data_IF_228836360392
#
_entry.id   IF_228836360392
#
_cell.length_a   1.000
_cell.length_b   1.000
_cell.length_c   1.000
_cell.angle_alpha   90.00
_cell.angle_beta   90.00
_cell.angle_gamma   90.00
#
_symmetry.space_group_name_H-M   'P 1'
#
loop_
_entity.id
_entity.type
_entity.pdbx_description
1 polymer ?
#
# COMPACT_ATOMS: atom_id res chain seq x y z
N UNK A 1 -32.76 -1.39 -7.37
CA UNK A 1 -32.76 -2.48 -6.51
C UNK A 1 -33.59 -2.12 -5.36
N UNK A 2 -33.88 -2.54 -4.39
CA UNK A 2 -34.57 -1.98 -3.01
C UNK A 2 -33.90 -2.91 -1.77
N UNK A 3 -33.50 -2.04 -0.50
CA UNK A 3 -32.86 -2.59 0.38
C UNK A 3 -33.36 -3.68 0.79
N UNK A 4 -34.53 -3.51 0.89
CA UNK A 4 -35.27 -4.56 1.36
C UNK A 4 -34.91 -6.03 0.67
N UNK A 5 -35.06 -6.06 -0.51
CA UNK A 5 -34.69 -7.04 -1.56
C UNK A 5 -33.53 -7.82 -1.60
N UNK A 6 -32.26 -6.57 -0.77
CA UNK A 6 -31.06 -7.35 -1.03
C UNK A 6 -31.09 -8.52 0.33
N UNK A 7 -30.04 -9.81 -0.10
CA UNK A 7 -29.94 -11.01 0.93
C UNK A 7 -28.43 -10.75 1.46
N UNK A 8 -28.20 -9.06 1.86
CA UNK A 8 -27.22 -8.37 2.07
C UNK A 8 -27.79 -8.31 3.93
N UNK A 9 -28.54 -7.93 4.11
CA UNK A 9 -29.17 -7.22 5.43
C UNK A 9 -28.64 -8.21 6.53
N UNK A 10 -28.78 -9.38 6.41
CA UNK A 10 -28.43 -10.06 7.68
C UNK A 10 -26.77 -10.54 7.82
N UNK A 11 -25.97 -10.43 7.00
CA UNK A 11 -24.41 -10.62 6.51
C UNK A 11 -23.60 -9.38 7.96
N UNK A 12 -23.42 -9.96 9.16
CA UNK A 12 -22.55 -9.57 9.96
C UNK A 12 -21.15 -8.86 9.29
N UNK A 13 -21.59 -7.60 9.36
CA UNK A 13 -20.04 -6.32 9.05
C UNK A 13 -19.26 -6.41 10.30
N UNK A 14 -18.04 -6.44 9.79
CA UNK A 14 -17.00 -6.71 10.79
C UNK A 14 -15.95 -5.16 10.83
N UNK A 15 -15.85 -4.85 9.89
CA UNK A 15 -14.80 -3.27 9.55
C UNK A 15 -14.98 -2.83 8.27
N UNK A 16 -15.07 -1.71 8.03
CA UNK A 16 -14.93 -1.06 6.60
C UNK A 16 -13.56 -0.08 6.11
N UNK A 17 -13.15 -0.02 4.89
CA UNK A 17 -12.42 0.23 4.46
C UNK A 17 -12.35 1.32 3.22
N UNK A 18 -11.92 2.51 2.84
CA UNK A 18 -12.13 2.90 1.83
C UNK A 18 -11.10 2.96 0.60
N UNK A 19 -11.81 2.70 -0.56
CA UNK A 19 -10.75 2.55 -1.29
C UNK A 19 -11.11 3.59 -2.84
N UNK A 20 -10.20 3.95 -3.78
CA UNK A 20 -10.60 5.04 -4.27
C UNK A 20 -10.90 4.67 -6.06
N UNK A 21 -12.36 5.02 -7.29
CA UNK A 21 -12.20 4.29 -8.26
C UNK A 21 -12.12 4.93 -9.26
N UNK A 22 -11.07 5.26 -9.64
CA UNK A 22 -10.50 6.11 -10.42
C UNK A 22 -11.73 6.41 -11.45
N UNK A 23 -12.35 5.67 -12.16
CA UNK A 23 -13.86 5.91 -13.30
C UNK A 23 -14.86 6.70 -12.91
N UNK A 24 -15.59 7.02 -11.19
CA UNK A 24 -15.92 8.02 -10.57
C UNK A 24 -15.27 8.98 -10.02
N UNK A 25 -13.91 9.31 -9.78
CA UNK A 25 -13.27 10.00 -9.11
C UNK A 25 -13.49 9.95 -7.81
N UNK A 26 -13.73 8.93 -7.03
CA UNK A 26 -14.58 9.01 -5.45
C UNK A 26 -13.97 8.04 -4.86
N UNK A 27 -14.19 8.35 -3.50
CA UNK A 27 -13.65 7.07 -2.86
C UNK A 27 -14.72 6.20 -2.19
N UNK A 28 -15.01 5.07 -2.65
CA UNK A 28 -16.18 4.09 -1.75
C UNK A 28 -15.85 3.46 -0.95
N UNK A 29 -16.56 2.81 0.18
CA UNK A 29 -16.19 2.17 0.99
C UNK A 29 -16.72 0.96 0.84
N UNK A 30 -15.87 0.52 0.75
CA UNK A 30 -15.58 -1.39 1.30
C UNK A 30 -16.04 -1.88 2.93
N UNK A 31 -16.77 -2.69 2.97
CA UNK A 31 -16.95 -3.76 4.07
C UNK A 31 -16.27 -5.07 4.19
N UNK A 32 -16.52 -5.40 5.22
CA UNK A 32 -15.41 -6.81 5.31
C UNK A 32 -16.48 -7.28 6.20
N UNK A 33 -16.78 -8.57 5.73
CA UNK A 33 -18.31 -9.21 5.90
C UNK A 33 -17.91 -10.49 6.82
N UNK A 34 -18.47 -10.71 7.64
CA UNK A 34 -18.35 -12.28 8.70
C UNK A 34 -19.17 -13.56 7.54
N UNK A 35 -18.53 -14.55 6.99
CA UNK A 35 -19.40 -15.69 6.32
C UNK A 35 -19.16 -16.68 7.03
N UNK A 36 -19.18 -16.84 8.22
CA UNK A 36 -19.50 -17.75 9.40
C UNK A 36 -17.79 -18.61 9.17
N UNK A 37 -18.40 -20.18 8.17
CA UNK A 37 -17.21 -20.87 8.16
C UNK A 37 -16.01 -20.66 7.31
N UNK A 38 -16.32 -19.23 6.64
CA UNK A 38 -15.76 -19.08 5.43
C UNK A 38 -14.69 -17.68 6.34
N UNK A 39 -13.46 -17.63 5.18
CA UNK A 39 -12.21 -16.17 5.74
C UNK A 39 -13.37 -14.91 5.44
N UNK A 40 -13.52 -14.03 6.17
CA UNK A 40 -14.23 -12.82 5.71
C UNK A 40 -13.68 -12.07 4.66
N UNK A 41 -14.62 -11.67 4.05
CA UNK A 41 -14.65 -11.40 2.21
C UNK A 41 -14.47 -9.68 2.14
N UNK A 42 -14.03 -8.64 1.33
CA UNK A 42 -14.40 -7.74 1.43
C UNK A 42 -15.32 -7.14 0.21
N UNK A 43 -16.15 -6.32 0.14
CA UNK A 43 -16.98 -6.21 -0.81
C UNK A 43 -17.68 -4.80 -0.62
N UNK A 44 -18.15 -4.26 -1.79
CA UNK A 44 -18.66 -2.35 -1.87
C UNK A 44 -19.94 -2.56 -0.42
N UNK A 45 -19.90 -1.59 0.30
CA UNK A 45 -20.65 -1.27 1.46
C UNK A 45 -21.53 -0.42 0.17
N UNK A 46 -22.93 -0.83 0.43
CA UNK A 46 -24.45 0.01 0.45
C UNK A 46 -25.00 0.55 1.51
N UNK A 47 -25.68 1.91 1.38
CA UNK A 47 -26.24 2.28 2.63
C UNK A 47 -27.64 2.46 1.80
N UNK A 48 -28.36 2.43 2.83
CA UNK A 48 -30.20 2.71 2.57
C UNK A 48 -30.34 4.10 2.11
N UNK A 49 -31.01 4.56 1.30
CA UNK A 49 -31.67 5.25 1.31
C UNK A 49 -32.96 5.79 1.56
N UNK A 50 -33.84 6.67 1.30
CA UNK A 50 -35.21 7.31 1.20
C UNK A 50 -36.06 6.41 0.20
N UNK A 51 -37.43 5.67 0.52
CA UNK A 51 -38.09 4.79 0.01
C UNK A 51 -37.33 3.47 -0.38
N UNK A 52 -37.09 2.76 0.59
CA UNK A 52 -36.11 1.28 0.85
C UNK A 52 -34.86 1.62 -1.05
N UNK A 53 -34.22 2.76 -1.36
CA UNK A 53 -33.43 2.80 -2.32
C UNK A 53 -31.85 2.56 -1.86
N UNK A 54 -31.45 2.29 -2.47
CA UNK A 54 -29.98 1.50 -2.28
C UNK A 54 -28.77 2.51 -2.93
N UNK A 55 -27.89 2.98 -2.26
CA UNK A 55 -26.88 4.38 -2.75
C UNK A 55 -25.70 3.34 -2.39
N UNK A 56 -24.36 3.63 -3.11
CA UNK A 56 -23.25 3.33 -2.82
C UNK A 56 -22.61 4.20 -1.77
N UNK A 57 -21.72 3.61 -0.97
CA UNK A 57 -21.31 4.55 -0.17
C UNK A 57 -20.16 5.48 -0.25
N UNK A 58 -19.98 6.46 -1.06
CA UNK A 58 -18.31 6.74 -1.27
C UNK A 58 -18.59 8.61 -0.63
N UNK A 59 -17.09 9.06 -1.10
CA UNK A 59 -17.07 10.23 -0.41
C UNK A 59 -15.80 11.01 -1.71
N UNK A 60 -16.30 12.67 -1.49
CA UNK A 60 -15.51 13.50 -2.49
C UNK A 60 -14.17 13.24 -2.26
N UNK A 61 -13.06 12.51 -1.35
CA UNK A 61 -11.62 13.02 -1.48
C UNK A 61 -11.40 11.92 -0.21
N UNK A 62 -9.88 11.66 0.22
CA UNK A 62 -9.24 10.75 0.59
C UNK A 62 -9.57 11.06 2.26
N UNK A 63 -9.58 12.14 2.72
CA UNK A 63 -9.82 11.88 4.10
C UNK A 63 -10.94 12.23 4.41
N UNK A 64 -11.70 12.07 4.12
CA UNK A 64 -13.47 12.68 4.49
C UNK A 64 -13.61 10.68 4.67
N UNK A 65 -13.20 9.86 3.84
CA UNK A 65 -13.49 9.03 3.43
C UNK A 65 -12.73 7.85 4.83
N UNK A 66 -11.70 8.27 4.93
CA UNK A 66 -10.58 7.78 6.61
C UNK A 66 -11.18 8.03 7.35
N UNK A 67 -11.53 9.21 7.58
CA UNK A 67 -12.68 9.65 8.51
C UNK A 67 -13.99 8.97 9.02
N UNK A 68 -14.71 9.01 8.18
CA UNK A 68 -15.79 7.74 8.25
C UNK A 68 -15.07 6.74 8.50
N UNK A 69 -14.57 6.37 8.36
CA UNK A 69 -14.07 4.89 8.32
C UNK A 69 -13.53 4.42 9.57
N UNK A 70 -13.11 5.65 9.94
CA UNK A 70 -12.07 5.82 11.45
C UNK A 70 -13.57 5.84 12.74
N UNK A 71 -14.88 6.40 12.13
CA UNK A 71 -15.43 6.45 13.15
C UNK A 71 -16.35 5.55 13.11
N UNK A 72 -16.57 4.58 12.28
CA UNK A 72 -17.73 3.41 12.04
C UNK A 72 -16.78 2.39 12.36
N UNK A 73 -15.69 2.09 12.58
CA UNK A 73 -15.19 0.80 13.05
C UNK A 73 -14.59 0.90 13.97
N UNK A 74 -14.52 1.90 15.54
CA UNK A 74 -14.56 1.32 16.64
C UNK A 74 -16.45 0.92 17.03
N UNK A 75 -17.03 1.32 16.89
CA UNK A 75 -18.54 0.74 17.03
C UNK A 75 -18.65 -0.66 16.30
N UNK A 76 -17.93 -1.31 15.19
CA UNK A 76 -17.90 -2.34 14.34
C UNK A 76 -17.19 -3.89 15.55
N UNK A 77 -15.95 -2.45 16.17
CA UNK A 77 -15.10 -3.25 16.97
C UNK A 77 -16.06 -3.79 18.09
N UNK A 78 -16.44 -2.85 18.31
CA UNK A 78 -17.88 -3.21 19.99
C UNK A 78 -18.61 -3.91 19.56
N UNK A 79 -19.04 -4.21 18.63
CA UNK A 79 -20.42 -4.94 18.17
C UNK A 79 -20.09 -6.83 18.28
N UNK A 80 -18.80 -6.51 17.90
CA UNK A 80 -18.13 -7.82 17.94
C UNK A 80 -17.60 -8.16 18.62
N UNK A 81 -17.00 -7.55 19.78
CA UNK A 81 -16.69 -7.61 21.16
C UNK A 81 -17.49 -8.27 21.97
N UNK A 82 -18.86 -7.90 21.84
CA UNK A 82 -20.09 -7.72 22.40
C UNK A 82 -21.37 -9.03 22.56
N UNK A 83 -20.54 -9.58 20.79
CA UNK A 83 -21.24 -11.09 20.44
C UNK A 83 -21.36 -12.10 21.08
N UNK A 84 -21.99 -12.85 21.68
CA UNK A 84 -22.26 -14.31 21.84
C UNK A 84 -21.26 -14.98 21.12
N UNK A 85 -20.52 -15.99 21.46
CA UNK A 85 -19.35 -16.67 20.67
C UNK A 85 -18.70 -17.24 21.41
N UNK A 86 -18.20 -18.37 21.27
CA UNK A 86 -16.53 -18.99 22.07
C UNK A 86 -15.61 -18.23 21.86
N UNK A 87 -15.09 -18.11 23.35
CA UNK A 87 -14.09 -16.73 23.18
C UNK A 87 -12.82 -17.32 22.17
N UNK A 88 -12.71 -18.49 21.96
CA UNK A 88 -11.27 -18.74 21.22
C UNK A 88 -11.60 -18.24 19.50
N UNK A 89 -12.76 -18.72 19.08
CA UNK A 89 -13.55 -18.39 17.70
C UNK A 89 -13.84 -16.60 17.43
N UNK A 90 -14.03 -15.96 18.93
CA UNK A 90 -13.93 -14.40 18.76
C UNK A 90 -12.74 -13.67 18.37
N UNK A 91 -11.53 -14.48 19.58
CA UNK A 91 -10.16 -13.73 19.16
C UNK A 91 -9.29 -13.83 17.73
N UNK A 92 -9.89 -15.13 17.21
CA UNK A 92 -9.38 -15.12 16.07
C UNK A 92 -10.12 -14.53 15.38
N UNK A 93 -11.35 -14.21 15.04
CA UNK A 93 -12.22 -13.34 14.08
C UNK A 93 -11.60 -12.07 14.14
N UNK A 94 -11.36 -11.45 15.63
CA UNK A 94 -10.90 -10.03 15.92
C UNK A 94 -9.38 -10.01 15.22
N UNK A 95 -8.68 -10.86 15.45
CA UNK A 95 -7.21 -10.53 14.41
C UNK A 95 -7.27 -10.87 13.39
N UNK A 96 -8.18 -11.83 12.55
CA UNK A 96 -8.50 -11.70 11.29
C UNK A 96 -9.40 -10.08 10.45
N UNK A 97 -9.96 -9.34 11.47
CA UNK A 97 -10.56 -7.94 11.18
C UNK A 97 -8.97 -7.25 11.24
N UNK A 98 -8.51 -7.13 12.39
CA UNK A 98 -7.09 -6.18 12.48
C UNK A 98 -6.16 -6.16 11.29
N UNK A 99 -6.00 -7.80 11.04
CA UNK A 99 -4.82 -8.05 9.98
C UNK A 99 -5.46 -7.94 8.13
N UNK A 100 -6.76 -7.42 8.41
CA UNK A 100 -7.50 -7.18 7.15
C UNK A 100 -7.43 -5.78 6.93
N UNK A 101 -7.45 -4.64 7.81
CA UNK A 101 -7.66 -3.58 8.00
C UNK A 101 -6.15 -3.14 7.36
N UNK A 102 -5.03 -3.38 8.44
CA UNK A 102 -3.68 -3.42 8.07
C UNK A 102 -3.43 -3.50 6.98
N UNK A 103 -3.68 -4.69 6.56
CA UNK A 103 -3.22 -4.98 5.11
C UNK A 103 -3.56 -3.74 4.20
N UNK A 104 -5.34 -3.41 4.23
CA UNK A 104 -5.38 -2.67 3.48
C UNK A 104 -4.72 -1.38 3.58
N UNK A 105 -5.05 -0.50 4.75
CA UNK A 105 -3.75 0.65 5.16
C UNK A 105 -2.43 0.35 4.17
N UNK A 106 -1.99 -0.49 4.66
CA UNK A 106 -0.23 -0.53 4.57
C UNK A 106 0.06 -0.70 2.30
N UNK A 107 -1.42 -1.24 2.04
CA UNK A 107 -1.11 -1.42 0.77
C UNK A 107 -1.77 0.18 0.01
N UNK A 108 -2.35 0.67 0.28
CA UNK A 108 -2.58 2.35 0.44
C UNK A 108 -1.13 3.48 0.27
N UNK A 109 -0.84 3.05 1.80
CA UNK A 109 0.47 3.71 2.19
C UNK A 109 1.98 3.34 1.37
N UNK A 110 1.75 2.19 1.20
CA UNK A 110 2.51 2.02 -0.44
C UNK A 110 2.31 3.04 -1.31
N UNK A 111 1.81 2.68 -1.59
CA UNK A 111 1.17 3.50 -3.50
C UNK A 111 1.18 5.12 -3.06
N UNK A 112 0.68 5.29 -2.03
CA UNK A 112 1.01 6.77 -1.61
C UNK A 112 2.34 7.17 -1.63
N UNK A 113 3.59 6.16 -1.13
CA UNK A 113 4.73 6.51 -1.10
C UNK A 113 5.29 6.50 -2.46
N UNK A 114 5.06 5.44 -2.93
CA UNK A 114 5.75 5.57 -4.82
C UNK A 114 4.96 6.69 -5.43
N UNK A 115 4.12 7.44 -5.31
CA UNK A 115 3.43 8.39 -5.85
C UNK A 115 4.52 9.46 -5.56
N UNK A 116 4.82 10.02 -4.27
CA UNK A 116 5.10 10.97 -3.74
C UNK A 116 6.68 10.92 -4.23
N UNK A 117 7.18 9.52 -4.38
CA UNK A 117 8.61 9.20 -4.65
C UNK A 117 8.58 9.33 -6.26
N UNK A 118 7.75 8.96 -7.31
CA UNK A 118 7.71 9.82 -8.61
C UNK A 118 7.80 10.87 -8.90
N UNK A 119 6.77 11.59 -8.32
CA UNK A 119 6.49 13.06 -8.18
C UNK A 119 7.99 13.25 -7.53
N UNK A 120 9.00 13.16 -7.00
CA UNK A 120 10.42 13.94 -6.39
C UNK A 120 11.27 13.84 -7.45
N UNK A 121 11.38 12.74 -8.07
CA UNK A 121 12.15 11.99 -9.28
C UNK A 121 11.78 13.23 -10.13
N UNK A 122 10.90 13.21 -10.72
CA UNK A 122 10.38 14.22 -11.85
C UNK A 122 10.26 16.22 -11.55
N UNK A 123 10.95 16.43 -10.07
CA UNK A 123 10.21 17.77 -9.60
C UNK A 123 11.11 18.67 -10.95
N UNK A 124 12.03 18.20 -11.34
CA UNK A 124 13.38 19.38 -11.97
C UNK A 124 12.87 18.75 -13.24
N UNK A 125 12.01 17.90 -14.18
CA UNK A 125 11.69 18.00 -15.27
C UNK A 125 10.84 19.34 -16.15
N UNK A 126 11.38 19.49 -17.26
CA UNK A 126 10.79 20.38 -18.03
C UNK A 126 9.28 19.88 -18.41
N UNK A 127 8.20 20.90 -17.77
CA UNK A 127 6.84 21.02 -18.06
C UNK A 127 6.28 21.08 -19.60
N UNK A 128 5.88 20.05 -20.25
CA UNK A 128 5.62 20.44 -21.88
C UNK A 128 4.93 21.30 -21.93
N UNK A 129 5.54 22.41 -23.13
CA UNK A 129 4.63 23.28 -23.42
C UNK A 129 2.93 22.90 -23.77
N UNK A 130 2.11 23.51 -23.48
CA UNK A 130 0.42 22.54 -24.32
C UNK A 130 0.46 22.89 -25.68
N UNK A 131 1.09 23.92 -26.16
CA UNK A 131 0.99 24.41 -27.83
C UNK A 131 2.02 23.36 -28.43
N UNK A 132 3.12 22.93 -27.96
CA UNK A 132 4.16 21.61 -28.27
C UNK A 132 3.62 20.68 -27.85
N UNK A 133 2.57 20.24 -27.55
CA UNK A 133 1.69 18.47 -27.59
C UNK A 133 1.81 18.33 -28.74
N UNK A 134 1.86 17.13 -29.43
CA UNK A 134 1.23 16.69 -30.84
C UNK A 134 0.39 15.24 -30.49
N UNK A 135 -0.93 15.68 -31.15
CA UNK A 135 -1.84 14.99 -30.50
C UNK A 135 -2.83 14.60 -32.30
N UNK A 136 -3.38 13.07 -31.88
CA UNK A 136 -4.20 13.06 -33.19
C UNK A 136 -5.72 13.45 -32.70
N UNK A 137 -6.10 14.07 -34.34
CA UNK A 137 -7.42 14.88 -34.29
C UNK A 137 -8.37 14.77 -33.06
N UNK A 138 -8.81 13.80 -33.20
CA UNK A 138 -9.93 13.67 -32.15
C UNK A 138 -9.36 13.50 -30.91
N UNK A 139 -8.42 13.71 -30.16
CA UNK A 139 -7.95 14.17 -28.88
C UNK A 139 -7.77 15.48 -28.56
N UNK A 140 -7.92 16.53 -30.17
CA UNK A 140 -7.17 17.70 -29.74
C UNK A 140 -8.37 18.50 -28.64
N UNK A 141 -9.88 18.43 -28.83
CA UNK A 141 -10.54 18.74 -27.38
C UNK A 141 -10.08 18.87 -25.98
N UNK A 142 -9.01 17.81 -25.44
CA UNK A 142 -9.12 17.55 -24.92
C UNK A 142 -7.37 17.73 -24.15
N UNK A 143 -6.58 18.40 -25.39
CA UNK A 143 -5.20 19.01 -24.84
C UNK A 143 -4.92 19.82 -23.70
N UNK A 144 -6.34 20.76 -23.03
CA UNK A 144 -5.77 22.00 -21.84
C UNK A 144 -5.72 20.51 -20.60
N UNK A 145 -6.81 19.53 -20.58
CA UNK A 145 -6.78 18.57 -20.03
C UNK A 145 -5.60 17.78 -19.87
N UNK A 146 -5.26 17.49 -21.06
CA UNK A 146 -3.67 16.69 -20.81
C UNK A 146 -2.33 17.71 -20.43
N UNK A 147 -2.83 18.70 -21.15
CA UNK A 147 -1.62 20.31 -20.84
C UNK A 147 -1.72 20.29 -18.78
N UNK A 148 -2.89 20.21 -18.38
CA UNK A 148 -2.81 20.35 -16.42
C UNK A 148 -2.37 19.07 -16.36
N UNK A 149 -2.51 17.60 -16.57
CA UNK A 149 -2.09 16.63 -15.98
C UNK A 149 -0.34 16.63 -16.17
N UNK A 150 0.22 16.89 -17.13
CA UNK A 150 1.62 17.16 -17.87
C UNK A 150 2.08 17.84 -17.19
N UNK A 151 1.64 19.42 -16.31
CA UNK A 151 2.12 20.45 -15.64
C UNK A 151 2.30 19.69 -14.32
N UNK A 152 1.40 18.96 -13.56
CA UNK A 152 1.59 18.37 -12.78
C UNK A 152 2.10 17.37 -12.68
N UNK A 153 2.61 16.57 -13.60
CA UNK A 153 3.55 15.35 -13.87
C UNK A 153 4.09 14.79 -15.33
N UNK A 154 4.88 15.72 -15.37
CA UNK A 154 5.36 15.59 -16.89
C UNK A 154 5.80 14.34 -17.57
N UNK A 155 6.16 13.43 -17.12
CA UNK A 155 6.86 11.93 -17.26
C UNK A 155 5.54 10.62 -17.67
N UNK A 156 4.31 11.67 -17.81
CA UNK A 156 3.14 10.70 -17.81
C UNK A 156 2.98 10.01 -19.29
N UNK A 157 2.57 8.83 -19.36
CA UNK A 157 2.43 8.25 -20.82
C UNK A 157 1.21 7.93 -21.23
N UNK A 158 0.45 7.69 -19.84
CA UNK A 158 -1.27 7.58 -20.31
C UNK A 158 -2.04 8.46 -19.42
N UNK A 159 -2.68 9.36 -19.96
CA UNK A 159 -3.93 10.60 -19.65
C UNK A 159 -5.42 9.98 -19.14
N UNK A 160 -5.92 10.55 -18.48
CA UNK A 160 -7.61 10.62 -18.46
C UNK A 160 -7.73 11.24 -18.57
N UNK A 161 -8.71 11.80 -19.71
CA UNK A 161 -9.14 13.28 -20.22
C UNK A 161 -10.74 12.68 -19.85
N UNK A 162 -11.77 14.11 -20.27
CA UNK A 162 -13.00 14.00 -20.64
C UNK A 162 -14.29 14.69 -19.54
N UNK A 163 -13.36 15.41 -18.34
CA UNK A 163 -14.83 15.54 -17.86
C UNK A 163 -15.67 16.56 -18.11
N UNK A 164 -16.64 16.32 -19.22
CA UNK A 164 -17.32 17.31 -19.63
C UNK A 164 -18.92 17.31 -18.85
N UNK A 165 -19.33 18.37 -18.47
CA UNK A 165 -20.51 18.58 -17.99
C UNK A 165 -21.53 17.11 -18.04
N UNK A 166 -21.54 16.77 -16.44
CA UNK A 166 -22.13 15.50 -15.89
C UNK A 166 -22.60 14.85 -16.00
N UNK A 167 -21.43 14.24 -17.29
CA UNK A 167 -21.29 12.59 -17.84
C UNK A 167 -20.26 12.16 -17.32
N UNK A 168 -19.94 10.70 -16.52
CA UNK A 168 -18.83 9.95 -15.83
C UNK A 168 -18.33 9.46 -17.16
N UNK A 169 -18.14 9.73 -18.29
CA UNK A 169 -17.38 9.83 -19.86
C UNK A 169 -15.98 10.09 -19.76
N UNK A 170 -15.25 9.43 -19.51
CA UNK A 170 -13.56 9.75 -19.42
C UNK A 170 -13.13 8.87 -20.80
N UNK A 171 -12.00 9.65 -21.46
CA UNK A 171 -11.37 8.74 -21.64
C UNK A 171 -9.84 8.69 -21.76
N UNK A 172 -9.00 7.67 -22.53
CA UNK A 172 -7.62 7.43 -21.86
C UNK A 172 -6.86 8.13 -23.60
N UNK A 173 -5.71 8.80 -23.10
CA UNK A 173 -4.72 8.97 -24.38
C UNK A 173 -3.84 8.38 -23.83
N UNK A 174 -2.97 7.67 -24.54
CA UNK A 174 -1.67 7.10 -24.39
C UNK A 174 -0.61 7.83 -25.79
N UNK A 175 0.31 7.88 -24.81
CA UNK A 175 1.93 8.52 -25.48
C UNK A 175 2.36 7.59 -26.52
N UNK A 176 2.23 7.85 -27.63
CA UNK A 176 2.96 6.70 -28.89
C UNK A 176 5.04 6.95 -28.46
N UNK A 177 5.44 5.77 -29.52
CA UNK A 177 6.93 5.77 -29.53
C UNK A 177 7.54 7.04 -30.50
N UNK A 178 6.21 7.74 -31.46
CA UNK A 178 6.74 8.18 -31.94
C UNK A 178 6.62 10.14 -30.92
N UNK A 179 6.37 10.10 -29.87
CA UNK A 179 5.51 11.53 -29.25
C UNK A 179 4.42 11.70 -29.58
N UNK A 180 3.76 11.22 -29.78
CA UNK A 180 2.18 11.55 -30.77
C UNK A 180 1.32 10.94 -29.85
N UNK A 181 0.52 11.86 -29.01
CA UNK A 181 -1.01 11.11 -28.25
C UNK A 181 -1.97 10.78 -28.87
N UNK A 182 -2.41 9.73 -28.57
CA UNK A 182 -3.27 8.53 -29.79
C UNK A 182 -4.81 9.57 -29.48
N UNK A 183 -5.36 8.98 -30.04
CA UNK A 183 -7.01 9.23 -30.12
C UNK A 183 -7.54 8.65 -28.61
N UNK A 184 -9.09 9.09 -28.30
CA UNK A 184 -9.28 9.24 -27.32
C UNK A 184 -9.92 8.05 -27.21
N UNK A 185 -9.47 6.64 -26.26
CA UNK A 185 -10.57 5.48 -25.88
C UNK A 185 -11.26 5.63 -24.50
N UNK A 186 -12.14 4.90 -24.80
CA UNK A 186 -13.32 5.33 -24.11
C UNK A 186 -12.94 4.50 -22.40
N UNK A 187 -12.80 5.04 -21.54
CA UNK A 187 -12.37 4.33 -20.20
C UNK A 187 -13.58 4.25 -19.59
N UNK A 188 -13.23 2.71 -19.08
CA UNK A 188 -14.18 2.13 -18.05
C UNK A 188 -13.35 1.79 -16.77
N UNK A 189 -14.04 1.28 -15.94
CA UNK A 189 -12.90 0.62 -15.15
C UNK A 189 -11.27 -0.02 -14.73
N UNK A 190 -11.62 -0.90 -15.58
CA UNK A 190 -9.54 -1.37 -16.08
C UNK A 190 -9.08 -0.34 -16.85
N UNK A 191 -9.54 0.67 -17.49
CA UNK A 191 -8.98 1.40 -18.30
C UNK A 191 -8.42 2.79 -16.89
N UNK A 192 -9.24 3.03 -16.53
CA UNK A 192 -9.52 4.25 -15.54
C UNK A 192 -8.46 3.77 -14.22
N UNK A 193 -8.09 2.77 -13.98
CA UNK A 193 -7.38 2.19 -13.39
C UNK A 193 -5.64 2.14 -13.42
N UNK A 194 -5.86 1.73 -15.04
CA UNK A 194 -4.47 1.95 -15.71
C UNK A 194 -4.39 3.07 -15.67
N UNK A 195 -4.67 4.34 -15.80
CA UNK A 195 -4.45 5.70 -15.94
C UNK A 195 -4.10 5.83 -14.07
N UNK A 196 -4.50 5.89 -13.56
CA UNK A 196 -4.28 6.03 -12.27
C UNK A 196 -2.71 5.34 -11.30
N UNK A 197 -2.54 3.75 -12.15
CA UNK A 197 -1.54 3.15 -11.83
C UNK A 197 -0.48 3.72 -12.49
N UNK A 198 -0.90 4.73 -14.05
CA UNK A 198 0.34 5.38 -15.09
C UNK A 198 1.06 6.54 -13.89
N UNK A 199 0.51 6.97 -13.03
CA UNK A 199 0.90 8.05 -12.00
C UNK A 199 2.26 8.13 -11.36
N UNK A 200 2.08 6.53 -10.78
CA UNK A 200 3.32 5.67 -10.59
C UNK A 200 4.37 5.26 -11.35
N UNK A 201 3.81 4.37 -12.63
CA UNK A 201 4.55 3.25 -13.09
C UNK A 201 5.35 4.55 -14.24
N UNK A 202 4.76 5.37 -14.34
CA UNK A 202 5.68 6.11 -15.79
C UNK A 202 7.22 6.84 -14.87
N UNK A 203 6.43 7.54 -13.66
CA UNK A 203 7.42 7.94 -12.46
C UNK A 203 8.79 6.91 -12.19
N UNK A 204 8.51 5.60 -12.69
CA UNK A 204 9.89 5.01 -12.23
C UNK A 204 10.25 4.22 -13.83
N UNK A 205 9.88 5.12 -15.33
CA UNK A 205 9.41 4.36 -16.50
C UNK A 205 9.65 2.83 -16.34
N UNK A 206 8.21 2.55 -16.15
CA UNK A 206 7.85 1.10 -16.17
C UNK A 206 6.05 1.75 -17.05
N UNK A 207 5.87 0.49 -17.74
CA UNK A 207 4.79 0.75 -18.28
C UNK A 207 3.69 0.46 -17.62
N UNK A 208 2.51 1.43 -17.63
CA UNK A 208 0.95 1.35 -17.11
C UNK A 208 0.20 0.09 -17.19
N UNK A 209 0.23 -0.59 -18.24
CA UNK A 209 -0.52 -2.05 -18.50
C UNK A 209 0.58 -3.50 -18.02
N UNK A 210 1.25 -3.02 -17.27
CA UNK A 210 2.50 -4.44 -16.50
C UNK A 210 1.34 -4.79 -15.77
N UNK A 211 1.52 -5.83 -15.22
CA UNK A 211 0.95 -6.31 -13.62
C UNK A 211 1.49 -5.69 -12.49
N UNK A 212 0.35 -5.31 -12.18
CA UNK A 212 0.26 -4.20 -11.09
C UNK A 212 1.26 -4.64 -9.62
N UNK A 213 1.35 -6.13 -9.22
CA UNK A 213 2.20 -6.50 -8.52
C UNK A 213 3.77 -6.58 -9.03
N UNK A 214 4.06 -6.62 -10.24
CA UNK A 214 5.26 -6.77 -10.87
C UNK A 214 6.00 -5.52 -11.10
N UNK A 215 5.21 -4.64 -11.53
CA UNK A 215 5.30 -3.09 -11.39
C UNK A 215 5.69 -3.03 -10.07
N UNK A 216 5.10 -2.82 -8.33
CA UNK A 216 5.51 -2.37 -7.28
C UNK A 216 6.71 -3.08 -7.06
N UNK A 217 6.99 -4.23 -7.46
CA UNK A 217 7.81 -5.19 -7.01
C UNK A 217 9.56 -4.47 -7.58
N UNK A 218 9.32 -4.38 -8.93
CA UNK A 218 10.05 -3.85 -9.85
C UNK A 218 10.43 -2.37 -8.85
N UNK A 219 9.22 -1.30 -8.64
CA UNK A 219 9.72 -0.18 -7.87
C UNK A 219 10.66 -0.66 -7.01
N UNK A 220 10.04 -1.81 -6.04
CA UNK A 220 10.85 -1.58 -4.58
C UNK A 220 12.11 -1.66 -5.17
N UNK A 221 12.98 -2.75 -6.46
CA UNK A 221 14.03 -2.55 -6.45
C UNK A 221 14.94 -1.81 -7.01
N UNK A 222 14.14 -0.63 -7.91
CA UNK A 222 15.07 0.65 -7.90
C UNK A 222 14.85 1.11 -6.53
N UNK A 223 13.74 0.89 -5.66
CA UNK A 223 13.74 1.97 -4.60
C UNK A 223 15.13 1.30 -3.03
N UNK A 224 15.52 0.23 -3.68
CA UNK A 224 16.68 -0.65 -2.83
C UNK A 224 17.74 0.25 -2.34
N UNK A 225 18.41 0.71 -3.40
CA UNK A 225 20.03 1.28 -3.31
C UNK A 225 19.51 2.25 -2.77
N UNK A 226 18.64 2.97 -2.85
CA UNK A 226 18.45 4.60 -2.59
C UNK A 226 18.61 4.23 -0.63
N UNK A 227 17.69 3.36 -0.30
CA UNK A 227 17.45 2.83 1.17
C UNK A 227 18.56 2.44 1.73
N UNK A 228 19.44 2.02 0.83
CA UNK A 228 20.70 1.58 1.34
C UNK A 228 21.85 2.94 1.50
N UNK A 229 21.63 4.29 1.37
CA UNK A 229 21.81 5.73 1.21
C UNK A 229 21.30 6.01 2.44
N UNK A 230 20.02 5.72 2.84
CA UNK A 230 20.35 6.01 4.53
C UNK A 230 21.06 5.91 5.21
N UNK A 231 22.01 4.74 4.77
CA UNK A 231 23.22 4.13 6.01
C UNK A 231 23.84 5.31 6.32
N UNK A 232 24.19 6.53 4.79
CA UNK A 232 25.42 7.42 4.70
C UNK A 232 24.81 8.47 5.26
N UNK A 233 23.34 8.42 6.37
CA UNK A 233 23.29 9.78 7.09
C UNK A 233 23.55 9.85 8.20
N UNK A 234 24.39 10.87 8.81
CA UNK A 234 24.84 11.09 9.60
C UNK A 234 23.87 11.06 11.18
N UNK A 235 22.79 11.48 11.26
CA UNK A 235 21.58 11.02 11.94
C UNK A 235 21.49 9.75 11.80
N UNK A 236 21.53 8.71 10.70
CA UNK A 236 20.58 7.75 10.79
C UNK A 236 22.08 6.79 11.69
N UNK A 237 23.29 7.09 11.39
CA UNK A 237 24.50 6.21 11.20
C UNK A 237 24.71 6.80 13.11
N UNK A 238 24.30 7.74 13.76
CA UNK A 238 24.41 7.91 15.21
C UNK A 238 23.63 7.06 16.11
N UNK A 239 22.11 7.23 15.25
CA UNK A 239 20.99 6.44 15.87
C UNK A 239 21.34 4.83 16.01
N UNK A 240 21.74 4.21 14.77
CA UNK A 240 22.55 2.92 14.78
C UNK A 240 23.92 2.36 15.44
N UNK A 241 24.32 3.52 15.68
CA UNK A 241 25.40 3.27 16.49
C UNK A 241 25.37 3.16 17.97
N UNK A 242 24.35 4.08 18.67
CA UNK A 242 23.40 4.20 20.40
C UNK A 242 22.63 2.53 20.31
N UNK A 243 21.77 2.26 19.37
CA UNK A 243 21.25 1.26 19.22
C UNK A 243 22.42 -0.15 19.40
N UNK A 244 23.22 -0.18 18.56
CA UNK A 244 24.13 -1.01 18.49
C UNK A 244 24.59 -1.31 20.13
N UNK A 245 25.00 -0.09 20.69
CA UNK A 245 25.92 0.12 21.59
C UNK A 245 25.28 -0.28 23.14
N UNK A 246 23.30 -0.49 22.70
CA UNK A 246 22.52 -1.01 23.76
C UNK A 246 22.29 -2.79 23.51
N UNK A 247 23.15 -3.27 22.35
CA UNK A 247 23.18 -4.38 21.87
C UNK A 247 21.81 -4.71 21.27
N UNK A 248 21.34 -3.68 20.74
CA UNK A 248 20.16 -4.19 19.63
C UNK A 248 20.90 -4.05 18.38
N UNK A 249 20.58 -5.11 17.49
CA UNK A 249 20.82 -5.33 16.51
C UNK A 249 20.17 -5.39 14.97
N UNK A 250 18.80 -5.33 15.38
CA UNK A 250 17.67 -5.15 14.56
C UNK A 250 16.23 -3.78 15.09
N UNK A 251 16.63 -3.39 14.28
CA UNK A 251 15.64 -2.06 14.60
C UNK A 251 14.55 -1.71 13.33
N UNK A 252 13.37 -1.75 13.86
CA UNK A 252 12.43 -1.47 12.78
C UNK A 252 11.35 -0.30 13.24
N UNK A 253 11.25 0.42 11.98
CA UNK A 253 10.61 1.90 12.02
C UNK A 253 9.52 1.88 10.34
N UNK A 254 8.57 1.72 10.37
CA UNK A 254 7.76 2.60 9.68
C UNK A 254 7.84 1.27 8.24
N UNK A 255 7.90 0.01 8.79
CA UNK A 255 8.31 -0.95 7.48
C UNK A 255 9.46 -1.52 7.21
N UNK A 256 10.39 -0.09 7.54
CA UNK A 256 11.76 -0.25 7.09
C UNK A 256 12.69 -1.46 8.19
N UNK A 257 13.40 -2.13 8.38
CA UNK A 257 14.44 -2.82 9.32
C UNK A 257 15.60 -2.57 8.81
N UNK A 258 16.25 -1.66 9.68
CA UNK A 258 17.42 -1.88 9.97
C UNK A 258 18.47 -3.00 10.57
N UNK A 259 19.33 -3.91 9.97
CA UNK A 259 19.74 -4.82 10.36
C UNK A 259 20.93 -5.13 10.39
N UNK A 260 21.67 -5.16 11.35
CA UNK A 260 23.35 -5.70 11.49
C UNK A 260 23.56 -6.62 11.21
N UNK A 261 24.90 -7.01 10.84
CA UNK A 261 25.77 -8.85 10.57
C UNK A 261 27.25 -8.34 10.89
N UNK A 262 27.00 -8.59 12.31
CA UNK A 262 28.82 -8.82 12.80
C UNK A 262 29.70 -9.72 12.00
N UNK A 263 29.22 -10.84 11.41
CA UNK A 263 30.08 -11.81 10.81
C UNK A 263 29.92 -11.83 9.18
N UNK A 264 31.29 -11.41 8.67
CA UNK A 264 31.24 -10.99 7.35
C UNK A 264 31.61 -9.89 6.66
N UNK A 265 31.30 -8.57 7.19
CA UNK A 265 31.99 -7.69 6.88
C UNK A 265 30.76 -6.65 6.30
N UNK A 266 29.36 -7.11 6.70
CA UNK A 266 28.47 -6.26 5.32
C UNK A 266 27.91 -6.14 7.11
N UNK A 267 27.91 -4.46 8.10
CA UNK A 267 27.74 -3.71 8.45
C UNK A 267 25.99 -3.95 9.05
N UNK A 268 25.80 -2.57 8.79
CA UNK A 268 24.13 -2.11 8.88
C UNK A 268 23.50 -2.56 7.24
N UNK A 269 22.41 -3.06 7.60
CA UNK A 269 21.66 -3.08 6.32
C UNK A 269 20.18 -2.66 6.31
N UNK A 270 20.15 -2.33 5.17
CA UNK A 270 18.45 -2.07 5.35
C UNK A 270 17.59 -2.75 4.47
N UNK A 271 16.41 -3.51 4.91
CA UNK A 271 15.31 -4.36 4.84
C UNK A 271 14.31 -3.75 4.67
N UNK A 272 13.51 -4.87 4.68
CA UNK A 272 11.48 -4.30 4.66
C UNK A 272 11.21 -5.60 5.90
N UNK A 273 9.79 -4.98 6.71
CA UNK A 273 9.26 -6.11 7.04
C UNK A 273 8.49 -6.68 6.07
N UNK A 274 8.21 -8.03 5.74
CA UNK A 274 6.85 -8.45 5.25
C UNK A 274 5.97 -8.42 6.34
N UNK A 275 4.88 -7.96 5.79
CA UNK A 275 3.83 -8.26 6.41
C UNK A 275 3.10 -9.93 6.20
N UNK A 276 2.85 -10.45 7.15
CA UNK A 276 2.89 -11.85 7.05
C UNK A 276 0.89 -12.05 6.48
N UNK A 277 1.16 -11.90 4.98
CA UNK A 277 -0.04 -12.58 4.32
C UNK A 277 0.11 -13.92 4.39
N UNK A 278 -0.88 -14.30 5.02
CA UNK A 278 -0.83 -15.94 5.41
C UNK A 278 -0.05 -16.03 6.69
N UNK A 279 -0.23 -16.54 8.07
CA UNK A 279 -1.67 -17.31 8.39
C UNK A 279 -2.69 -17.19 9.47
N UNK A 280 -3.55 -17.69 9.55
CA UNK A 280 -4.71 -17.68 10.35
C UNK A 280 -3.93 -16.83 11.98
N UNK A 281 -4.68 -15.75 12.15
CA UNK A 281 -4.69 -15.01 13.42
C UNK A 281 -3.27 -14.89 14.08
N UNK A 282 -2.40 -14.09 13.47
CA UNK A 282 -1.22 -14.31 14.22
C UNK A 282 -1.12 -13.17 14.79
N UNK A 283 -0.72 -12.72 16.07
CA UNK A 283 -0.09 -11.97 16.64
C UNK A 283 1.08 -11.62 17.32
N UNK A 284 1.48 -10.15 16.69
CA UNK A 284 2.82 -10.05 16.77
C UNK A 284 3.81 -9.86 18.44
N UNK A 285 4.62 -11.01 18.20
CA UNK A 285 4.93 -11.32 19.31
C UNK A 285 6.64 -10.10 19.72
N UNK A 286 6.10 -8.66 20.43
CA UNK A 286 6.89 -8.27 21.06
C UNK A 286 8.45 -8.36 21.19
N UNK A 287 8.86 -9.49 21.59
CA UNK A 287 10.24 -9.96 21.93
C UNK A 287 10.38 -11.39 20.95
N UNK A 288 11.78 -11.79 20.93
CA UNK A 288 11.93 -13.01 20.65
C UNK A 288 12.87 -12.77 19.50
N UNK A 289 13.39 -13.70 18.75
CA UNK A 289 14.90 -13.99 17.67
C UNK A 289 14.14 -14.28 16.55
N UNK A 290 14.68 -13.69 15.64
CA UNK A 290 14.88 -13.67 14.22
C UNK A 290 15.64 -14.66 13.59
N UNK A 291 15.50 -15.52 13.04
CA UNK A 291 16.67 -16.60 12.27
C UNK A 291 16.67 -16.51 11.02
N UNK A 292 17.82 -15.94 10.68
CA UNK A 292 18.01 -15.61 8.96
C UNK A 292 18.57 -16.43 8.54
N UNK A 293 18.31 -17.52 7.82
CA UNK A 293 18.91 -18.60 7.29
C UNK A 293 18.88 -18.27 5.46
N UNK A 294 18.38 -17.71 5.21
CA UNK A 294 18.57 -16.78 3.90
C UNK A 294 18.99 -15.06 3.82
N UNK A 295 19.41 -14.38 2.57
CA UNK A 295 19.43 -13.19 2.37
C UNK A 295 18.26 -12.71 1.92
N UNK A 296 16.71 -12.75 2.19
CA UNK A 296 15.80 -12.53 1.86
C UNK A 296 15.84 -10.85 2.13
N UNK A 297 15.34 -9.82 1.25
CA UNK A 297 15.41 -8.76 2.01
C UNK A 297 13.81 -8.15 2.63
N UNK A 298 12.89 -8.81 2.95
CA UNK A 298 11.97 -8.80 4.11
C UNK A 298 12.24 -10.25 5.40
N UNK A 299 11.85 -9.12 6.60
CA UNK A 299 11.86 -9.70 7.90
C UNK A 299 10.51 -9.71 8.23
N UNK A 300 10.27 -11.56 8.37
CA UNK A 300 8.83 -11.41 9.05
C UNK A 300 8.99 -11.61 10.39
N UNK A 301 9.08 -10.75 11.36
CA UNK A 301 9.18 -10.36 12.49
C UNK A 301 8.16 -11.66 13.36
N UNK A 302 8.41 -12.22 14.30
CA UNK A 302 8.02 -13.56 15.34
C UNK A 302 7.07 -12.64 15.72
N UNK A 303 5.83 -13.99 15.50
CA UNK A 303 4.09 -13.90 15.98
C UNK A 303 3.72 -15.46 16.61
N UNK A 304 2.51 -14.96 17.08
CA UNK A 304 1.98 -16.03 17.72
C UNK A 304 0.90 -16.31 17.37
N UNK A 305 0.60 -17.35 16.43
CA UNK A 305 -1.01 -18.29 15.84
C UNK A 305 -1.71 -18.39 16.76
N UNK A 306 -2.98 -18.21 16.05
CA UNK A 306 -4.14 -18.59 16.82
C UNK A 306 -4.37 -19.76 18.16
N UNK A 307 -3.16 -20.83 17.67
CA UNK A 307 -3.59 -21.91 19.01
C UNK A 307 -2.40 -21.80 19.84
N UNK A 308 -1.91 -20.28 19.69
CA UNK A 308 -0.56 -20.20 20.82
C UNK A 308 0.27 -20.48 20.73
N UNK A 309 0.52 -21.25 19.42
CA UNK A 309 2.06 -21.54 19.04
C UNK A 309 2.95 -19.93 18.39
N UNK A 310 4.24 -20.39 19.22
CA UNK A 310 4.96 -19.04 18.87
C UNK A 310 6.05 -19.62 17.33
N UNK A 311 5.67 -18.30 16.54
CA UNK A 311 6.88 -18.54 15.40
C UNK A 311 8.03 -17.53 15.52
N UNK A 312 8.61 -18.05 15.16
CA UNK A 312 10.13 -17.75 14.84
C UNK A 312 10.10 -16.18 13.84
N UNK A 313 10.84 -15.84 13.73
CA UNK A 313 10.88 -14.72 13.00
C UNK A 313 12.29 -15.18 12.15
N UNK A 314 12.08 -14.78 10.66
CA UNK A 314 12.26 -15.34 9.73
C UNK A 314 12.52 -14.71 8.48
N UNK A 315 13.72 -14.50 7.59
CA UNK A 315 13.88 -13.81 6.98
C UNK A 315 13.19 -14.28 5.21
N UNK A 316 12.26 -13.20 4.22
CA UNK A 316 12.18 -14.10 3.13
C UNK A 316 12.42 -13.27 1.75
N UNK A 317 11.85 -13.15 0.49
CA UNK A 317 11.73 -12.40 -0.57
C UNK A 317 10.24 -12.16 -0.78
N UNK A 318 9.82 -10.96 -1.16
CA UNK A 318 8.43 -10.84 -1.45
C UNK A 318 7.92 -11.23 -2.71
N UNK A 319 5.96 -10.78 -2.55
CA UNK A 319 5.75 -11.55 -3.66
C UNK A 319 6.16 -11.31 -5.47
N UNK A 320 6.55 -12.12 -5.94
CA UNK A 320 7.27 -11.56 -7.78
C UNK A 320 8.64 -11.23 -7.56
N UNK A 321 9.31 -11.37 -6.42
CA UNK A 321 10.99 -11.16 -6.01
C UNK A 321 11.69 -12.22 -6.24
N UNK A 322 10.96 -13.60 -6.51
CA UNK A 322 12.01 -14.71 -6.58
C UNK A 322 12.15 -15.16 -5.10
N UNK A 323 12.61 -16.77 -5.01
CA UNK A 323 13.15 -17.29 -3.47
C UNK A 323 14.42 -16.41 -3.23
N UNK A 324 14.65 -16.46 -1.84
CA UNK A 324 15.27 -15.62 -1.36
C UNK A 324 16.84 -16.25 -1.54
N UNK A 325 17.88 -15.75 -2.11
CA UNK A 325 19.17 -16.44 -1.62
C UNK A 325 19.49 -17.47 -0.36
N UNK A 326 19.87 -18.61 -0.23
CA UNK A 326 19.81 -19.47 0.95
C UNK A 326 21.39 -19.24 1.40
N UNK A 327 21.58 -18.91 2.75
CA UNK A 327 22.52 -18.53 3.46
C UNK A 327 23.36 -20.26 3.87
N UNK A 328 24.84 -20.34 3.83
CA UNK A 328 25.21 -21.51 4.24
C UNK A 328 24.92 -21.39 5.89
N UNK A 329 24.92 -23.08 6.08
CA UNK A 329 24.13 -23.49 7.84
C UNK A 329 24.71 -22.78 8.46
N UNK A 330 26.26 -22.67 8.54
CA UNK A 330 27.53 -22.44 9.23
C UNK A 330 27.13 -20.66 9.23
N UNK A 331 26.44 -19.93 8.74
CA UNK A 331 26.46 -18.66 8.43
C UNK A 331 25.23 -18.21 8.81
N UNK A 332 24.08 -18.97 9.68
CA UNK A 332 22.98 -18.64 10.48
C UNK A 332 23.04 -17.48 11.19
N UNK A 333 22.43 -16.62 11.40
CA UNK A 333 22.45 -15.49 12.18
C UNK A 333 21.05 -15.59 13.20
N UNK A 334 21.19 -15.86 14.49
CA UNK A 334 19.68 -15.56 15.22
C UNK A 334 20.25 -13.97 15.69
N UNK A 335 19.14 -13.24 15.01
CA UNK A 335 19.32 -11.83 16.06
C UNK A 335 18.34 -11.71 16.80
N UNK A 336 18.16 -10.95 18.28
CA UNK A 336 17.28 -10.32 18.73
C UNK A 336 16.88 -9.40 18.13
N UNK A 337 15.21 -8.79 18.85
CA UNK A 337 14.82 -7.66 17.67
C UNK A 337 13.85 -7.53 19.07
N UNK A 338 14.04 -5.61 18.92
CA UNK A 338 13.37 -4.75 19.58
C UNK A 338 12.08 -3.71 18.72
N UNK A 339 10.90 -3.70 18.85
CA UNK A 339 10.18 -2.85 18.33
C UNK A 339 9.79 -1.43 19.03
N UNK A 340 10.30 -0.90 18.34
CA UNK A 340 10.00 0.77 19.03
C UNK A 340 8.77 1.33 18.64
N UNK A 341 8.01 1.60 19.32
CA UNK A 341 6.90 2.46 19.12
C UNK A 341 7.44 4.05 19.30
N UNK A 342 7.60 4.81 18.16
CA UNK A 342 8.26 6.31 18.66
C UNK A 342 8.63 6.71 17.23
N UNK A 343 8.45 7.85 16.78
CA UNK A 343 8.19 8.78 15.49
C UNK A 343 10.04 8.83 15.25
N UNK A 344 10.37 7.56 15.26
CA UNK A 344 12.04 8.33 14.47
C UNK A 344 12.07 8.42 12.67
N UNK A 345 10.70 8.79 12.05
CA UNK A 345 10.06 8.70 10.59
C UNK A 345 10.04 10.28 10.47
N UNK A 346 10.28 11.20 11.33
CA UNK A 346 10.68 12.70 10.47
C UNK A 346 11.96 12.57 10.27
N UNK A 347 12.10 12.61 8.84
CA UNK A 347 13.41 12.64 8.69
C UNK A 347 13.90 11.39 7.12
N UNK A 348 12.90 10.65 7.18
CA UNK A 348 12.82 9.43 5.79
C UNK A 348 12.84 10.12 4.41
N UNK A 349 12.47 11.26 4.80
CA UNK A 349 12.27 12.28 3.37
C UNK A 349 13.42 13.50 3.32
N UNK A 350 13.93 13.79 4.40
CA UNK A 350 14.87 14.68 4.84
C UNK A 350 14.62 16.26 5.87
N UNK A 351 13.25 16.23 6.34
CA UNK A 351 13.26 17.23 7.23
C UNK A 351 12.89 16.46 8.60
N UNK A 352 13.76 16.81 9.53
CA UNK A 352 14.29 16.74 11.02
C UNK A 352 13.41 17.86 11.52
N UNK A 353 12.63 17.87 12.61
CA UNK A 353 11.68 18.52 13.52
C UNK A 353 12.13 19.47 14.55
N UNK A 354 13.80 19.58 14.37
CA UNK A 354 14.43 20.34 14.95
C UNK A 354 15.21 21.27 14.04
N UNK A 355 14.97 22.29 13.15
CA UNK A 355 15.65 24.17 13.41
C UNK A 355 14.53 24.99 14.03
#
# INVERSE_FOLDING_TARGET
>A
MKWSELKRASDTILAVWPHYRPLHERWFMQELVDKAELAPIWRERMVPGENDSVFADHYPDRDAAIAAATALNPTLRAALSNRAMDPVAKRSLQLKVDKALQAKQRLQDEEALMLAEALRRHAGDEQPNADSLKLAPEAERYRADLADQLAAMPYLKVAKVGRSNNRWTHYLLFLGHDGIWSKPYLAGEKAALTAERAKIANGFDLSATMHWGKTKARIRQILLPRANQLLQLASVQRLLAEALARGERVLVSNGIVFWYEAHGGVGWQVKETSSTREADGATVWKEGTILSTNHGRLVVLPYIKENGERIRGHTKNGPNDGRALPRHPDHYVEIPFSLYDGDLMIGLFGELPYE
#
